data_IF_007457325469
#
_entry.id   IF_007457325469
#
_cell.length_a   1.000
_cell.length_b   1.000
_cell.length_c   1.000
_cell.angle_alpha   90.00
_cell.angle_beta   90.00
_cell.angle_gamma   90.00
#
_symmetry.space_group_name_H-M   'P 1'
#
loop_
_entity.id
_entity.type
_entity.pdbx_description
1 polymer ?
#
# COMPACT_ATOMS: atom_id res chain seq x y z
N UNK A 1 20.87 -4.72 26.08
CA UNK A 1 20.81 -4.63 24.75
C UNK A 1 19.03 -4.28 24.71
N UNK A 2 19.04 -3.45 23.74
CA UNK A 2 17.77 -3.42 23.00
C UNK A 2 17.34 -4.24 21.86
N UNK A 3 16.37 -4.69 21.90
CA UNK A 3 15.64 -5.81 20.90
C UNK A 3 16.05 -5.03 19.43
N UNK A 4 15.97 -5.44 18.63
CA UNK A 4 16.32 -4.79 16.88
C UNK A 4 14.85 -4.23 16.66
N UNK A 5 13.38 -4.68 17.12
CA UNK A 5 12.12 -4.12 17.08
C UNK A 5 12.58 -3.07 18.04
N UNK A 6 13.13 -2.74 19.16
CA UNK A 6 12.39 -1.58 19.99
C UNK A 6 13.80 -0.50 19.51
N UNK A 7 14.12 -0.30 18.26
CA UNK A 7 15.63 0.35 18.16
C UNK A 7 14.66 1.67 17.54
N UNK A 8 14.87 3.15 18.01
CA UNK A 8 14.34 4.07 17.57
C UNK A 8 15.69 4.75 17.08
N UNK A 9 15.21 5.01 15.42
CA UNK A 9 15.68 6.09 14.19
C UNK A 9 15.65 5.48 13.01
N UNK A 10 16.54 5.85 11.68
CA UNK A 10 16.54 5.74 10.55
C UNK A 10 16.23 3.71 10.48
N UNK A 11 15.83 3.25 9.79
CA UNK A 11 15.30 1.94 9.07
C UNK A 11 16.49 1.11 8.94
N UNK A 12 17.22 0.55 9.58
CA UNK A 12 18.32 -0.49 8.18
C UNK A 12 17.98 -0.47 7.11
N UNK A 13 19.16 -0.75 6.22
CA UNK A 13 18.98 -0.37 4.63
C UNK A 13 18.30 -1.47 4.30
N UNK A 14 18.34 -2.38 4.72
CA UNK A 14 18.09 -3.59 4.58
C UNK A 14 15.79 -3.27 3.99
N UNK A 15 15.84 -2.75 5.56
CA UNK A 15 14.31 -3.16 5.92
C UNK A 15 14.02 -1.48 4.73
N UNK A 16 14.46 -0.55 4.66
CA UNK A 16 14.10 0.52 4.18
C UNK A 16 14.23 0.39 3.25
N UNK A 17 15.26 -0.37 2.13
CA UNK A 17 14.88 -0.65 0.41
C UNK A 17 13.55 -2.01 0.16
N UNK A 18 13.76 -2.50 1.21
CA UNK A 18 11.92 -3.25 1.43
C UNK A 18 10.95 -2.95 1.29
N UNK A 19 10.67 -1.61 1.84
CA UNK A 19 9.63 -0.64 2.28
C UNK A 19 9.29 -0.11 1.04
N UNK A 20 10.82 0.62 0.34
CA UNK A 20 10.63 1.75 -0.74
C UNK A 20 10.56 0.89 -2.03
N UNK A 21 10.46 -0.33 -2.08
CA UNK A 21 10.55 -1.23 -3.55
C UNK A 21 8.97 -2.12 -3.58
N UNK A 22 8.32 -1.97 -2.40
CA UNK A 22 7.24 -2.64 -2.42
C UNK A 22 6.28 -2.52 -3.45
N UNK A 23 5.70 -3.38 -4.18
CA UNK A 23 4.30 -3.06 -5.18
C UNK A 23 2.96 -2.32 -4.55
N UNK A 24 2.64 -0.80 -4.88
CA UNK A 24 1.48 -0.68 -4.38
C UNK A 24 0.08 -1.33 -4.77
N UNK A 25 -0.54 -1.32 -3.86
CA UNK A 25 -2.06 -1.79 -3.97
C UNK A 25 -3.22 -0.69 -4.17
N UNK A 26 -4.01 -1.29 -5.00
CA UNK A 26 -5.40 -0.15 -5.12
C UNK A 26 -6.13 0.38 -3.66
N UNK A 27 -5.90 -0.80 -2.79
CA UNK A 27 -6.86 -0.30 -1.49
C UNK A 27 -8.27 0.30 -1.60
N UNK A 28 -8.81 -0.07 -2.64
CA UNK A 28 -10.54 0.66 -2.47
C UNK A 28 -11.25 -1.09 -1.99
N UNK A 29 -12.25 -0.17 -1.71
CA UNK A 29 -13.22 -1.73 -0.91
C UNK A 29 -13.87 -2.20 -2.21
N UNK A 30 -13.60 -3.48 -1.92
CA UNK A 30 -14.67 -4.44 -2.91
C UNK A 30 -15.98 -4.44 -2.26
N UNK A 31 -16.82 -5.35 -3.34
CA UNK A 31 -18.45 -5.47 -3.05
C UNK A 31 -18.70 -6.19 -1.79
N UNK A 32 -17.91 -7.14 -1.09
CA UNK A 32 -17.79 -7.95 -0.22
C UNK A 32 -17.09 -6.72 1.22
N UNK A 33 -16.62 -5.52 0.96
CA UNK A 33 -16.65 -4.84 1.87
C UNK A 33 -14.68 -4.98 2.69
N UNK A 34 -14.25 -5.65 1.86
CA UNK A 34 -12.61 -6.04 1.40
C UNK A 34 -11.90 -5.53 1.36
N UNK A 35 -10.50 -4.94 1.15
CA UNK A 35 -9.33 -3.55 0.64
C UNK A 35 -8.81 -4.39 -0.83
N UNK A 36 -8.93 -4.08 -1.40
CA UNK A 36 -8.86 -4.47 -2.97
C UNK A 36 -6.95 -4.65 -2.96
N UNK A 37 -6.72 -6.19 -2.94
CA UNK A 37 -4.94 -6.14 -3.15
C UNK A 37 -4.43 -5.91 -4.23
N UNK A 38 -4.93 -5.60 -5.55
CA UNK A 38 -4.55 -5.91 -6.89
C UNK A 38 -3.45 -4.66 -6.95
N UNK A 39 -2.52 -5.03 -7.43
CA UNK A 39 -1.16 -4.28 -7.77
C UNK A 39 -1.23 -2.91 -8.63
N UNK A 40 -0.94 -2.10 -8.24
CA UNK A 40 -1.22 -0.85 -9.31
C UNK A 40 0.20 0.27 -9.17
N UNK A 41 0.84 0.60 -10.10
CA UNK A 41 2.04 1.33 -10.42
C UNK A 41 2.20 2.48 -9.94
N UNK A 42 0.92 2.96 -9.39
CA UNK A 42 0.88 4.33 -9.17
C UNK A 42 0.18 4.39 -7.35
N UNK A 43 0.86 5.03 -6.39
CA UNK A 43 0.39 5.10 -4.93
C UNK A 43 -1.00 5.99 -5.39
N UNK A 44 -2.13 4.75 -4.46
CA UNK A 44 -3.65 5.71 -4.91
C UNK A 44 -4.54 5.26 -5.58
N UNK A 45 -3.59 4.75 -7.16
CA UNK A 45 -4.39 4.95 -8.30
C UNK A 45 -5.66 3.60 -7.94
N UNK A 46 -6.90 3.51 -8.85
CA UNK A 46 -7.74 2.20 -8.42
C UNK A 46 -7.00 1.58 -9.60
N UNK A 47 -7.19 -0.08 -9.21
CA UNK A 47 -6.57 -1.15 -10.40
C UNK A 47 -7.72 -0.81 -11.55
N UNK A 48 -7.62 -1.70 -12.66
CA UNK A 48 -8.51 -1.86 -13.47
C UNK A 48 -10.14 -2.57 -13.58
N UNK A 49 -10.38 -2.78 -12.32
CA UNK A 49 -11.22 -3.08 -11.69
C UNK A 49 -12.56 -2.09 -10.84
N UNK A 50 -11.59 -1.08 -10.36
CA UNK A 50 -12.33 0.08 -9.56
C UNK A 50 -12.31 1.31 -10.04
N UNK A 51 -11.41 1.59 -11.80
CA UNK A 51 -11.23 2.53 -13.03
C UNK A 51 -12.64 3.03 -13.16
N UNK A 52 -13.51 2.20 -13.23
CA UNK A 52 -14.91 2.41 -13.62
C UNK A 52 -15.75 2.42 -12.73
N UNK A 53 -15.52 2.70 -10.83
CA UNK A 53 -16.26 3.50 -9.78
C UNK A 53 -16.29 4.93 -10.38
N UNK A 54 -16.95 5.60 -10.52
CA UNK A 54 -17.22 7.01 -11.39
C UNK A 54 -16.76 7.58 -10.22
N UNK A 55 -16.46 8.69 -10.35
CA UNK A 55 -15.67 10.46 -9.71
C UNK A 55 -16.43 10.61 -8.30
N UNK A 56 -17.43 10.05 -6.96
CA UNK A 56 -17.98 10.76 -6.45
C UNK A 56 -16.35 11.46 -5.48
N UNK A 57 -16.20 12.63 -5.56
CA UNK A 57 -16.05 13.59 -5.12
C UNK A 57 -17.23 14.11 -4.36
N UNK A 58 -16.56 14.73 -2.75
CA UNK A 58 -17.50 15.05 -2.07
C UNK A 58 -18.25 16.03 -2.65
#
# INVERSE_FOLDING_TARGET
MIPNHEQLGPLPLEWFNRVRTVMHRCGRRTKDGYTCRYLVQIPGEPCYWHTDAKKVTP
#
